data_IF_606391268699
#
_entry.id   IF_606391268699
#
_cell.length_a   1.000
_cell.length_b   1.000
_cell.length_c   1.000
_cell.angle_alpha   90.00
_cell.angle_beta   90.00
_cell.angle_gamma   90.00
#
_symmetry.space_group_name_H-M   'P 1'
#
loop_
_entity.id
_entity.type
_entity.pdbx_description
1 polymer ?
#
# COMPACT_ATOMS: atom_id res chain seq x y z
N UNK A 1 -3.63 -6.06 -2.57
CA UNK A 1 -5.04 -7.11 -2.81
C UNK A 1 -5.07 -7.61 -1.36
N UNK A 2 -4.28 -8.43 -1.01
CA UNK A 2 -4.79 -9.19 -0.32
C UNK A 2 -5.65 -8.78 1.00
N UNK A 3 -4.67 -7.40 1.72
CA UNK A 3 -5.51 -7.05 2.98
C UNK A 3 -6.30 -6.02 2.71
N UNK A 4 -6.43 -5.59 1.33
CA UNK A 4 -7.82 -4.81 0.86
C UNK A 4 -8.98 -6.08 0.66
N UNK A 5 -8.61 -7.04 0.21
CA UNK A 5 -9.65 -7.96 -0.01
C UNK A 5 -10.02 -8.33 1.55
N UNK A 6 -9.58 -9.05 2.49
CA UNK A 6 -9.64 -9.03 3.96
C UNK A 6 -10.64 -7.73 4.78
N UNK A 7 -10.06 -6.60 4.50
CA UNK A 7 -10.57 -5.84 5.33
C UNK A 7 -11.88 -5.34 4.22
N UNK A 8 -12.26 -5.14 2.71
CA UNK A 8 -13.06 -4.84 2.23
C UNK A 8 -14.85 -6.33 3.00
N UNK A 9 -14.05 -7.25 2.86
CA UNK A 9 -15.07 -8.33 3.10
C UNK A 9 -15.52 -8.48 4.85
N UNK A 10 -14.69 -8.26 5.80
CA UNK A 10 -14.68 -7.74 7.37
C UNK A 10 -15.75 -6.58 6.93
N UNK A 11 -15.80 -5.50 6.34
CA UNK A 11 -16.37 -4.59 6.32
C UNK A 11 -17.73 -4.59 5.74
N UNK A 12 -18.08 -5.35 4.75
CA UNK A 12 -19.41 -5.53 3.65
C UNK A 12 -20.09 -6.79 4.15
N UNK A 13 -19.33 -7.77 4.70
CA UNK A 13 -19.96 -8.82 5.28
C UNK A 13 -20.29 -9.36 6.73
N UNK A 14 -19.27 -8.48 7.69
CA UNK A 14 -19.24 -8.42 8.94
C UNK A 14 -18.77 -9.54 9.47
N UNK A 15 -18.10 -10.33 8.62
CA UNK A 15 -17.06 -11.66 8.64
C UNK A 15 -16.02 -11.67 9.62
N UNK A 16 -15.70 -12.68 10.49
CA UNK A 16 -14.36 -12.28 11.03
C UNK A 16 -13.07 -12.19 10.01
N UNK A 17 -12.04 -11.61 10.96
CA UNK A 17 -10.75 -11.68 10.13
C UNK A 17 -9.79 -13.38 9.91
N UNK A 18 -10.65 -14.28 10.82
CA UNK A 18 -9.76 -15.39 10.37
C UNK A 18 -10.65 -16.29 9.36
N UNK A 19 -12.53 -16.12 9.16
CA UNK A 19 -12.94 -16.82 8.01
C UNK A 19 -12.52 -16.14 7.01
N UNK A 20 -12.32 -14.95 6.66
CA UNK A 20 -12.12 -14.08 5.39
C UNK A 20 -10.54 -14.56 5.28
N UNK A 21 -9.67 -14.43 6.03
CA UNK A 21 -8.06 -15.16 5.77
C UNK A 21 -8.12 -16.61 4.91
N UNK A 22 -8.86 -17.22 5.42
CA UNK A 22 -9.08 -18.61 5.06
C UNK A 22 -9.71 -18.32 3.65
N UNK A 23 -10.92 -17.97 3.28
CA UNK A 23 -11.50 -17.74 2.01
C UNK A 23 -10.45 -16.97 1.01
N UNK A 24 -9.37 -15.93 1.61
CA UNK A 24 -8.52 -15.41 0.56
C UNK A 24 -7.38 -16.38 0.33
N UNK A 25 -7.32 -17.31 1.03
CA UNK A 25 -6.49 -18.72 1.10
C UNK A 25 -7.11 -19.44 -0.24
N UNK A 26 -8.25 -20.02 0.11
CA UNK A 26 -8.76 -20.55 -0.81
C UNK A 26 -9.63 -20.46 -1.95
N UNK A 27 -9.48 -18.80 -1.86
CA UNK A 27 -9.50 -18.59 -3.38
C UNK A 27 -7.67 -18.13 -4.35
N UNK A 28 -7.00 -17.66 -3.60
CA UNK A 28 -5.69 -18.17 -4.34
C UNK A 28 -5.22 -16.03 -4.11
N UNK A 29 -5.83 -15.36 -3.11
CA UNK A 29 -4.90 -13.99 -3.00
C UNK A 29 -4.02 -14.29 -1.94
N UNK A 30 -4.28 -14.93 -0.89
CA UNK A 30 -3.33 -14.90 0.08
C UNK A 30 -2.90 -16.61 -0.11
N UNK A 31 -1.28 -16.91 0.06
CA UNK A 31 -0.53 -17.76 0.09
C UNK A 31 -0.43 -19.04 1.30
N UNK A 32 -0.20 -19.84 1.79
CA UNK A 32 -0.54 -20.55 3.06
C UNK A 32 0.10 -19.90 3.73
N UNK A 33 1.57 -19.09 4.27
CA UNK A 33 1.89 -17.76 4.85
C UNK A 33 1.62 -16.94 4.51
N UNK A 34 0.89 -16.37 5.02
CA UNK A 34 0.35 -14.78 5.13
C UNK A 34 0.97 -13.65 5.22
N UNK A 35 1.79 -13.95 6.22
CA UNK A 35 2.50 -13.32 6.86
C UNK A 35 3.02 -11.81 6.32
N UNK A 36 3.68 -11.70 4.82
CA UNK A 36 4.37 -10.86 4.51
C UNK A 36 3.01 -10.17 3.67
N UNK A 37 1.64 -10.36 3.49
CA UNK A 37 0.53 -9.60 2.87
C UNK A 37 0.32 -8.83 4.55
N UNK A 38 -0.53 -9.81 5.51
CA UNK A 38 -1.07 -9.49 6.58
C UNK A 38 -0.72 -8.17 7.46
N UNK A 39 0.98 -8.48 7.70
CA UNK A 39 1.67 -7.71 8.80
C UNK A 39 2.23 -6.55 8.02
N UNK A 40 1.72 -6.48 6.43
CA UNK A 40 2.11 -5.36 5.84
C UNK A 40 3.68 -4.95 5.35
N UNK A 41 4.21 -6.19 5.39
CA UNK A 41 5.64 -6.49 4.80
C UNK A 41 6.10 -6.43 3.58
N UNK A 42 5.14 -6.86 2.67
CA UNK A 42 4.79 -6.23 1.39
C UNK A 42 4.53 -5.08 0.65
N UNK A 43 3.77 -4.49 1.26
CA UNK A 43 2.99 -2.98 1.00
C UNK A 43 4.46 -1.85 1.41
N UNK A 44 5.25 -2.65 2.97
CA UNK A 44 6.35 -1.53 3.06
C UNK A 44 7.39 -1.55 1.67
N UNK A 45 7.94 -2.97 1.54
CA UNK A 45 8.66 -3.11 0.34
C UNK A 45 8.19 -2.42 -0.99
N UNK A 46 7.00 -2.47 -1.13
CA UNK A 46 6.41 -1.72 -2.41
C UNK A 46 6.63 -0.10 -1.93
N UNK A 47 6.20 0.66 -0.86
CA UNK A 47 6.63 1.67 -0.86
C UNK A 47 7.90 2.07 -1.03
N UNK A 48 8.90 1.60 0.08
CA UNK A 48 10.20 2.03 -0.24
C UNK A 48 10.41 2.04 -1.39
N UNK A 49 10.07 1.03 -3.21
CA UNK A 49 10.35 0.85 -4.16
C UNK A 49 10.02 2.42 -4.60
N UNK A 50 8.66 2.79 -4.48
CA UNK A 50 8.18 4.03 -5.08
C UNK A 50 8.53 5.04 -4.66
N UNK A 51 8.64 5.56 -3.18
CA UNK A 51 8.87 6.88 -2.80
C UNK A 51 10.66 7.02 -2.74
N UNK A 52 11.47 6.24 -3.14
CA UNK A 52 13.10 6.33 -3.69
C UNK A 52 12.91 7.04 -5.12
N UNK A 53 11.69 6.78 -6.31
CA UNK A 53 11.27 6.67 -7.22
C UNK A 53 11.25 8.12 -7.34
N UNK A 54 9.90 8.34 -6.12
CA UNK A 54 8.80 9.93 -5.98
C UNK A 54 9.77 11.31 -5.03
N UNK A 55 10.81 10.39 -4.48
CA UNK A 55 11.53 11.65 -3.64
C UNK A 55 12.89 11.77 -4.27
N UNK A 56 13.48 11.05 -5.01
CA UNK A 56 14.95 10.49 -5.56
C UNK A 56 15.73 10.73 -4.42
N UNK A 57 15.54 9.47 -3.73
CA UNK A 57 16.15 9.60 -2.51
C UNK A 57 16.64 7.70 -2.31
N UNK A 58 17.41 7.35 -2.03
CA UNK A 58 17.62 5.68 -1.58
C UNK A 58 16.99 5.45 -0.28
N UNK A 59 16.07 4.84 -0.48
CA UNK A 59 15.44 4.03 0.65
C UNK A 59 15.30 2.24 1.08
N UNK A 60 15.47 2.42 1.82
CA UNK A 60 15.32 0.70 1.66
C UNK A 60 14.10 0.45 2.72
N UNK A 61 13.96 -1.12 3.12
CA UNK A 61 12.47 -1.59 3.59
C UNK A 61 12.95 -1.27 5.09
N UNK A 62 14.15 -1.56 5.43
CA UNK A 62 14.31 -0.96 7.16
C UNK A 62 13.76 0.33 7.43
N UNK A 63 13.67 1.40 6.58
CA UNK A 63 13.33 2.69 6.61
C UNK A 63 12.05 2.65 6.94
N UNK A 64 11.15 1.84 6.55
CA UNK A 64 9.53 1.70 6.80
C UNK A 64 9.07 1.37 7.79
N UNK A 65 8.41 1.97 8.74
CA UNK A 65 7.41 1.47 10.32
C UNK A 65 6.19 0.92 9.64
N UNK A 66 6.42 -0.36 10.23
CA UNK A 66 4.92 -1.12 9.20
C UNK A 66 4.27 -1.17 10.75
N UNK A 67 3.01 -1.60 11.09
CA UNK A 67 1.84 -2.13 11.38
C UNK A 67 1.10 -2.86 10.45
N UNK A 68 0.74 -4.43 10.73
CA UNK A 68 -0.49 -5.25 9.87
C UNK A 68 -1.76 -4.85 10.71
N UNK A 69 -2.40 -5.90 9.79
CA UNK A 69 -3.86 -5.45 10.13
C UNK A 69 -4.54 -7.09 10.88
N UNK A 70 -3.48 -7.81 11.55
CA UNK A 70 -4.00 -8.54 12.01
C UNK A 70 -4.70 -8.11 13.35
N UNK A 71 -4.55 -7.57 14.29
CA UNK A 71 -4.85 -6.53 15.18
C UNK A 71 -6.63 -5.78 15.10
N UNK A 72 -6.81 -5.86 13.62
CA UNK A 72 -8.07 -4.94 13.56
C UNK A 72 -9.31 -6.07 13.56
N UNK A 73 -10.23 -5.65 14.47
CA UNK A 73 -11.23 -6.88 14.49
C UNK A 73 -12.68 -6.05 13.93
N UNK A 74 -14.04 -6.77 13.64
CA UNK A 74 -15.22 -6.73 13.24
C UNK A 74 -15.72 -5.21 14.10
N UNK A 75 -15.24 -4.92 15.44
CA UNK A 75 -15.93 -3.93 15.88
C UNK A 75 -15.70 -2.61 15.97
N UNK A 76 -13.97 -2.79 15.79
CA UNK A 76 -13.26 -1.58 14.75
C UNK A 76 -13.75 -0.96 13.55
N UNK A 77 -14.08 -2.27 12.79
CA UNK A 77 -14.56 -1.81 11.50
C UNK A 77 -16.06 -1.17 11.86
N UNK A 78 -17.04 -1.57 12.48
CA UNK A 78 -18.40 -1.17 12.78
C UNK A 78 -18.22 0.59 13.44
N UNK A 79 -17.23 0.58 14.23
CA UNK A 79 -17.07 2.37 14.92
C UNK A 79 -16.35 2.81 13.55
N UNK A 80 -15.63 2.50 13.11
CA UNK A 80 -14.99 3.37 11.79
C UNK A 80 -16.30 3.74 10.65
N UNK A 81 -17.13 2.41 10.54
CA UNK A 81 -18.55 3.08 9.66
C UNK A 81 -19.33 3.93 10.47
N UNK A 82 -19.47 3.78 11.15
CA UNK A 82 -20.51 4.85 12.06
C UNK A 82 -19.89 5.99 12.45
N UNK A 83 -18.44 6.52 12.41
CA UNK A 83 -17.59 7.86 12.21
C UNK A 83 -17.81 8.25 11.07
N UNK A 84 -18.24 7.46 9.57
CA UNK A 84 -17.84 7.97 8.77
C UNK A 84 -16.84 7.43 8.28
N UNK A 85 -15.64 6.22 8.24
CA UNK A 85 -14.66 6.07 7.89
C UNK A 85 -14.31 4.42 7.47
N UNK A 86 -13.45 4.28 6.27
CA UNK A 86 -13.80 3.17 6.31
C UNK A 86 -11.90 2.66 6.85
N UNK A 87 -11.61 1.30 6.88
CA UNK A 87 -10.31 1.24 7.52
C UNK A 87 -9.88 0.14 6.67
N UNK A 88 -8.19 0.49 5.91
CA UNK A 88 -7.46 0.36 4.86
C UNK A 88 -6.12 0.00 5.38
N UNK A 89 -5.45 -0.86 4.96
CA UNK A 89 -3.70 -0.69 5.05
C UNK A 89 -3.33 0.18 3.66
N UNK A 90 -2.79 1.28 4.61
CA UNK A 90 -1.93 2.16 3.71
C UNK A 90 -0.53 2.20 4.04
N UNK A 91 0.19 2.50 3.00
CA UNK A 91 1.72 3.07 2.99
C UNK A 91 1.67 3.93 2.32
N UNK A 92 1.94 5.09 3.05
CA UNK A 92 2.33 6.41 3.26
C UNK A 92 3.69 6.59 3.43
N UNK A 93 4.05 7.35 1.86
CA UNK A 93 5.09 8.11 2.04
C UNK A 93 5.13 9.99 1.82
N UNK A 94 5.51 10.30 2.81
CA UNK A 94 5.40 11.79 2.92
C UNK A 94 6.29 13.05 3.16
N UNK A 95 6.79 13.79 2.45
CA UNK A 95 7.78 14.86 2.68
C UNK A 95 7.45 15.69 3.62
N UNK A 96 7.96 15.99 5.06
CA UNK A 96 7.87 17.53 6.17
C UNK A 96 8.62 17.82 6.05
N UNK A 97 8.97 18.73 6.95
CA UNK A 97 9.69 20.13 7.76
C UNK A 97 11.28 18.95 8.18
N UNK A 98 10.82 17.70 8.86
CA UNK A 98 11.79 17.13 9.27
C UNK A 98 12.34 16.32 8.68
N UNK A 99 12.22 15.69 7.77
CA UNK A 99 12.66 15.16 7.04
C UNK A 99 11.43 13.81 6.01
N UNK A 100 11.91 12.81 5.13
CA UNK A 100 10.63 12.04 5.03
C UNK A 100 10.19 10.83 5.49
N UNK A 101 9.29 11.22 6.20
CA UNK A 101 8.38 9.79 6.73
C UNK A 101 7.44 8.75 6.12
N UNK A 102 8.00 7.31 6.10
CA UNK A 102 7.67 6.49 5.90
C UNK A 102 6.62 5.41 6.64
N UNK A 103 5.79 5.04 6.15
CA UNK A 103 4.85 4.15 7.43
C UNK A 103 4.12 3.25 6.64
N UNK A 104 3.81 1.93 6.59
CA UNK A 104 2.45 1.28 6.69
C UNK A 104 1.67 0.74 7.78
N UNK A 105 0.55 1.46 7.77
CA UNK A 105 -0.40 0.71 9.15
C UNK A 105 -2.15 0.53 8.56
N UNK A 106 -2.56 0.10 9.36
CA UNK A 106 -4.00 0.18 9.10
C UNK A 106 -4.37 1.82 9.07
N UNK A 107 -5.21 2.56 8.76
CA UNK A 107 -5.55 3.54 8.51
C UNK A 107 -7.11 3.77 8.62
N UNK A 108 -7.65 4.59 9.16
CA UNK A 108 -9.13 5.29 9.39
C UNK A 108 -9.39 6.47 8.21
N UNK A 109 -9.74 5.99 7.19
CA UNK A 109 -9.94 7.27 5.80
C UNK A 109 -11.47 7.60 5.44
N UNK A 110 -11.36 8.68 5.38
CA UNK A 110 -13.02 9.33 5.43
C UNK A 110 -13.63 8.32 3.86
N UNK A 111 -14.99 8.19 4.37
CA UNK A 111 -15.62 7.22 2.84
C UNK A 111 -15.92 8.16 1.62
N UNK A 112 -15.55 9.47 1.72
CA UNK A 112 -15.19 10.57 0.92
C UNK A 112 -14.04 10.20 0.25
N UNK A 113 -12.91 10.17 0.80
CA UNK A 113 -11.52 9.77 0.54
C UNK A 113 -11.73 9.03 -0.85
N UNK A 114 -11.22 9.45 -1.92
CA UNK A 114 -10.65 8.34 -3.34
C UNK A 114 -10.39 6.60 -3.01
N UNK A 115 -9.25 6.86 -1.88
CA UNK A 115 -8.80 5.63 -1.68
C UNK A 115 -10.30 4.44 -1.08
N UNK A 116 -11.15 5.20 -0.18
CA UNK A 116 -12.08 4.59 0.09
C UNK A 116 -12.86 3.75 -0.69
N UNK A 117 -12.89 4.10 -1.72
CA UNK A 117 -13.71 3.25 -2.48
C UNK A 117 -13.20 2.16 -3.25
N UNK A 118 -11.88 2.27 -3.13
CA UNK A 118 -11.15 0.76 -3.51
C UNK A 118 -11.34 -0.40 -2.98
N UNK A 119 -11.76 -1.52 -3.64
CA UNK A 119 -12.45 -2.77 -2.47
C UNK A 119 -12.33 -4.11 -3.03
N UNK A 120 -11.87 -5.23 -2.64
CA UNK A 120 -11.68 -6.57 -3.22
C UNK A 120 -10.31 -6.19 -3.27
N UNK A 121 -10.05 -7.52 -4.41
CA UNK A 121 -8.24 -7.53 -4.48
C UNK A 121 -7.77 -6.34 -5.60
N UNK A 122 -9.07 -5.01 -5.81
CA UNK A 122 -8.23 -3.70 -6.46
C UNK A 122 -7.02 -3.41 -5.15
N UNK A 123 -6.16 -2.84 -6.17
CA UNK A 123 -4.99 -1.87 -5.79
C UNK A 123 -4.83 -0.92 -6.33
N UNK A 124 -4.95 0.57 -5.59
CA UNK A 124 -4.70 1.85 -5.93
C UNK A 124 -3.24 2.56 -5.51
N UNK A 125 -2.65 3.01 -6.16
CA UNK A 125 -1.43 4.32 -5.52
C UNK A 125 -2.35 5.38 -6.35
N UNK A 126 -2.20 6.58 -4.37
CA UNK A 126 -2.75 8.00 -5.07
C UNK A 126 -1.49 8.77 -4.58
N UNK A 127 -1.68 9.54 -5.21
CA UNK A 127 -0.43 10.96 -5.38
C UNK A 127 -0.79 12.07 -5.30
N UNK A 128 -0.41 12.69 -4.00
CA UNK A 128 -0.77 14.34 -4.20
C UNK A 128 1.17 15.03 -4.48
N UNK A 129 0.58 15.77 -6.01
CA UNK A 129 1.52 17.18 -6.05
C UNK A 129 1.39 18.10 -6.31
N UNK A 130 2.74 18.70 -6.37
CA UNK A 130 2.14 20.14 -5.66
C UNK A 130 1.66 21.09 -7.11
N UNK A 131 1.83 20.39 -9.01
CA UNK A 131 1.65 21.18 -9.71
C UNK A 131 0.69 20.15 -10.54
N UNK A 132 0.23 19.12 -10.07
CA UNK A 132 -1.02 18.17 -10.64
C UNK A 132 -2.01 17.90 -9.86
N UNK A 133 -2.37 18.24 -8.40
CA UNK A 133 -2.86 17.98 -7.62
C UNK A 133 -2.67 16.61 -7.04
N UNK A 134 -4.32 16.05 -7.37
CA UNK A 134 -4.30 14.64 -6.94
C UNK A 134 -4.39 13.48 -7.97
N UNK A 135 -3.58 12.32 -8.46
CA UNK A 135 -3.80 11.19 -9.00
C UNK A 135 -3.74 10.59 -8.73
N UNK A 136 -4.29 9.73 -9.27
CA UNK A 136 -5.33 8.24 -8.40
C UNK A 136 -4.73 6.79 -9.63
N UNK A 137 -3.83 6.14 -9.45
CA UNK A 137 -3.70 5.18 -10.23
C UNK A 137 -4.85 3.47 -9.83
N UNK A 138 -5.23 3.07 -10.22
CA UNK A 138 -5.97 2.14 -9.72
C UNK A 138 -6.55 1.08 -10.76
N UNK A 139 -6.12 -0.37 -10.29
CA UNK A 139 -6.48 -1.79 -11.19
C UNK A 139 -5.97 -2.65 -10.34
N UNK A 140 -6.07 -3.74 -10.86
CA UNK A 140 -5.41 -5.40 -10.29
C UNK A 140 -3.67 -5.65 -10.53
N UNK A 141 -3.44 -5.87 -8.73
CA UNK A 141 -2.02 -6.26 -8.48
C UNK A 141 -1.54 -7.26 -9.03
N UNK A 142 -2.42 -8.25 -8.44
CA UNK A 142 -1.83 -9.59 -8.43
C UNK A 142 -3.38 -10.64 -9.70
N UNK A 143 -2.93 -11.93 -9.58
CA UNK A 143 -3.76 -12.94 -11.23
C UNK A 143 -2.57 -12.90 -12.06
N UNK A 144 -2.88 -14.01 -12.47
CA UNK A 144 -2.02 -14.84 -14.04
C UNK A 144 -2.47 -13.87 -14.63
N UNK A 145 -3.25 -13.25 -15.28
CA UNK A 145 -3.42 -12.45 -16.78
C UNK A 145 -2.56 -10.80 -16.13
N UNK A 146 -3.17 -9.99 -15.20
CA UNK A 146 -2.49 -9.19 -14.93
C UNK A 146 -1.01 -9.11 -14.29
N UNK A 147 -0.64 -9.92 -13.98
CA UNK A 147 1.28 -10.39 -13.69
C UNK A 147 1.62 -10.81 -15.31
N UNK A 148 1.28 -11.76 -16.04
CA UNK A 148 1.47 -11.94 -17.31
C UNK A 148 1.40 -10.89 -18.92
N UNK A 149 0.56 -9.77 -18.28
CA UNK A 149 0.75 -8.65 -19.32
C UNK A 149 1.60 -7.72 -18.84
N UNK A 150 2.16 -7.34 -17.18
CA UNK A 150 3.49 -6.77 -16.75
C UNK A 150 4.60 -6.96 -17.24
N UNK A 151 4.53 -8.76 -17.16
CA UNK A 151 6.09 -9.44 -17.50
C UNK A 151 5.91 -8.93 -18.99
N UNK A 152 4.77 -9.08 -20.25
CA UNK A 152 4.87 -8.99 -21.24
C UNK A 152 5.54 -7.76 -21.72
N UNK A 153 4.77 -6.47 -20.95
CA UNK A 153 5.13 -5.28 -21.52
C UNK A 153 6.40 -4.94 -20.93
N UNK A 154 7.16 -5.39 -19.63
CA UNK A 154 8.28 -5.20 -19.35
C UNK A 154 9.89 -5.97 -20.34
N UNK A 155 9.26 -7.36 -20.87
CA UNK A 155 9.96 -7.97 -21.93
C UNK A 155 9.94 -6.99 -23.12
N UNK A 156 9.00 -6.19 -23.72
CA UNK A 156 8.87 -5.35 -25.00
C UNK A 156 9.46 -4.17 -24.69
N UNK A 157 9.69 -3.82 -23.40
CA UNK A 157 10.34 -2.43 -23.37
C UNK A 157 11.71 -2.55 -23.03
N UNK A 158 12.56 -3.61 -22.75
CA UNK A 158 13.75 -4.59 -22.64
C UNK A 158 14.24 -4.43 -24.28
N UNK A 159 13.76 -5.02 -24.77
CA UNK A 159 13.73 -5.45 -26.29
C UNK A 159 13.37 -4.57 -27.21
N UNK A 160 13.31 -2.96 -26.94
CA UNK A 160 13.30 -1.92 -27.34
C UNK A 160 14.38 -1.16 -26.91
N UNK A 161 14.91 -1.18 -25.60
CA UNK A 161 16.12 -0.83 -25.20
C UNK A 161 17.15 -1.01 -25.85
N UNK A 162 17.22 -2.89 -25.86
CA UNK A 162 18.49 -3.51 -26.94
C UNK A 162 18.62 -2.30 -28.38
N UNK A 163 17.01 -2.88 -28.87
CA UNK A 163 17.22 -2.48 -30.17
C UNK A 163 17.53 -1.26 -30.33
N UNK A 164 17.55 0.17 -29.60
CA UNK A 164 18.11 1.29 -29.48
C UNK A 164 19.70 1.20 -29.00
N UNK A 165 20.28 0.69 -28.41
CA UNK A 165 21.36 0.01 -27.46
C UNK A 165 21.51 1.48 -26.55
N UNK A 166 20.27 1.29 -25.85
CA UNK A 166 20.10 2.13 -24.65
C UNK A 166 19.72 0.99 -23.50
N UNK A 167 19.89 1.69 -22.36
CA UNK A 167 20.57 1.12 -20.93
C UNK A 167 19.34 1.05 -20.27
N UNK A 168 18.06 1.90 -20.89
CA UNK A 168 17.14 1.99 -20.13
C UNK A 168 16.59 3.94 -19.96
N UNK A 169 15.37 4.21 -20.14
CA UNK A 169 15.29 5.56 -20.08
C UNK A 169 14.54 5.89 -18.58
N UNK A 170 15.62 5.41 -17.52
CA UNK A 170 15.61 5.93 -16.50
C UNK A 170 17.12 5.67 -15.99
N UNK A 171 17.65 6.89 -16.13
CA UNK A 171 19.24 7.03 -15.69
C UNK A 171 19.55 6.63 -14.21
N UNK A 172 20.55 5.66 -14.02
CA UNK A 172 20.80 5.43 -12.06
C UNK A 172 20.57 7.10 -11.43
N UNK A 173 19.47 6.92 -10.47
CA UNK A 173 19.46 8.13 -9.99
C UNK A 173 20.53 8.55 -9.21
N UNK A 174 21.10 9.87 -9.12
CA UNK A 174 21.44 9.90 -7.70
C UNK A 174 21.46 10.53 -6.77
N UNK A 175 21.11 9.10 -5.94
CA UNK A 175 20.31 9.54 -4.44
C UNK A 175 20.98 10.55 -3.24
N UNK A 176 20.36 11.64 -3.57
CA UNK A 176 20.66 12.53 -2.48
C UNK A 176 20.33 11.47 -0.72
N UNK A 177 21.57 11.07 0.28
CA UNK A 177 21.33 11.11 1.43
C UNK A 177 20.62 12.25 2.13
N UNK A 178 18.98 11.67 2.27
CA UNK A 178 18.58 12.75 3.56
C UNK A 178 17.82 11.92 4.16
N UNK A 179 17.40 12.70 5.56
CA UNK A 179 17.17 12.28 6.76
C UNK A 179 15.78 11.87 6.76
N UNK A 180 15.78 10.46 7.39
CA UNK A 180 14.48 9.61 7.11
C UNK A 180 13.87 9.83 8.71
N UNK A 181 12.83 10.32 8.94
CA UNK A 181 12.08 10.91 10.12
C UNK A 181 11.46 9.85 10.75
N UNK A 182 12.21 9.55 11.90
CA UNK A 182 11.81 8.32 12.50
C UNK A 182 10.11 8.36 13.54
N UNK A 183 9.71 7.29 13.32
CA UNK A 183 8.03 7.11 13.63
C UNK A 183 7.34 7.72 14.65
N UNK A 184 8.27 7.88 15.99
CA UNK A 184 7.64 8.07 17.04
C UNK A 184 7.51 9.77 17.24
N UNK A 185 7.51 10.50 16.21
CA UNK A 185 7.96 11.85 16.29
C UNK A 185 6.63 12.38 15.31
N UNK A 186 5.50 11.64 14.57
CA UNK A 186 4.70 11.98 13.50
C UNK A 186 3.37 12.22 14.47
N UNK A 187 2.73 13.27 13.54
CA UNK A 187 1.58 14.06 14.47
C UNK A 187 0.28 13.40 13.48
N UNK A 188 -0.96 12.75 14.53
CA UNK A 188 -1.47 12.10 13.60
C UNK A 188 -3.12 11.90 14.70
N UNK A 189 -3.74 11.87 14.27
CA UNK A 189 -4.95 11.42 14.90
C UNK A 189 -5.01 10.09 15.42
N UNK A 190 -5.68 9.89 16.64
CA UNK A 190 -5.69 8.02 16.59
C UNK A 190 -7.21 7.78 17.05
N UNK A 191 -7.47 6.72 16.79
CA UNK A 191 -8.49 5.59 17.30
C UNK A 191 -8.35 4.95 18.26
N UNK A 192 -8.82 5.13 19.30
CA UNK A 192 -8.48 4.20 20.59
C UNK A 192 -9.46 4.11 21.24
N UNK A 193 -9.78 2.49 21.51
CA UNK A 193 -10.89 1.30 22.09
C UNK A 193 -10.50 1.30 23.42
N UNK A 194 -11.16 1.46 24.10
CA UNK A 194 -10.82 0.49 25.73
C UNK A 194 -11.80 0.01 25.82
N UNK A 195 -11.66 -1.01 26.55
CA UNK A 195 -12.43 -2.23 27.13
C UNK A 195 -12.68 -2.11 28.38
#
# INVERSE_FOLDING_TARGET
GTTNFILTKMSEEGLSYQDVLKEAQDLGYAEADPTADVEGLDAARKLAILASISFNRRIFFEDVTVEGITCIDTEDIKFGKEFGYNIKLLGIAKETAQGLSLNVYPAFIPTTHPLASVRGSYNAIYVKGNGIDDVMLYGRGAGSLPTGSSVVSDIMEVAKNVSYNETGRLKPFYYDQKDIYSPGKIQSSYYLRLA
#
